data_IF_650511770107
#
_entry.id   IF_650511770107
#
_cell.length_a   1.000
_cell.length_b   1.000
_cell.length_c   1.000
_cell.angle_alpha   90.00
_cell.angle_beta   90.00
_cell.angle_gamma   90.00
#
_symmetry.space_group_name_H-M   'P 1'
#
loop_
_entity.id
_entity.type
_entity.pdbx_description
1 polymer ?
#
# COMPACT_ATOMS: atom_id res chain seq x y z
N UNK A 1 -0.41 5.94 5.53
CA UNK A 1 -0.52 5.49 7.36
C UNK A 1 0.09 3.87 6.90
N UNK A 2 0.84 3.33 7.97
CA UNK A 2 0.74 1.68 8.13
C UNK A 2 -0.64 1.12 8.66
N UNK A 3 -0.92 0.00 7.74
CA UNK A 3 -1.90 -0.63 7.90
C UNK A 3 -1.85 -2.04 8.21
N UNK A 4 -1.66 -2.65 7.87
CA UNK A 4 -1.04 -4.24 7.54
C UNK A 4 0.84 -4.00 7.51
N UNK A 5 1.48 -4.90 8.25
CA UNK A 5 3.00 -5.57 8.43
C UNK A 5 3.10 -6.92 7.73
N UNK A 6 4.29 -7.31 8.34
CA UNK A 6 4.61 -8.43 7.70
C UNK A 6 4.14 -9.96 8.39
N UNK A 7 3.79 -10.84 7.72
CA UNK A 7 2.97 -11.81 8.65
C UNK A 7 1.51 -11.67 8.40
N UNK A 8 0.89 -10.54 8.25
CA UNK A 8 -0.64 -10.39 8.17
C UNK A 8 -1.01 -10.25 7.04
N UNK A 9 -2.66 -10.15 7.46
CA UNK A 9 -3.50 -10.06 5.87
C UNK A 9 -4.23 -9.69 6.21
N UNK A 10 -4.38 -8.82 5.06
CA UNK A 10 -5.55 -7.54 4.89
C UNK A 10 -6.64 -7.77 4.13
N UNK A 11 -7.65 -7.21 4.49
CA UNK A 11 -8.89 -7.43 3.78
C UNK A 11 -9.81 -6.17 3.85
N UNK A 12 -10.58 -5.87 2.58
CA UNK A 12 -10.92 -4.25 2.63
C UNK A 12 -12.57 -4.88 1.87
N UNK A 13 -13.23 -5.01 2.78
CA UNK A 13 -15.35 -5.04 2.89
C UNK A 13 -16.02 -3.88 2.87
N UNK A 14 -16.71 -3.16 1.94
CA UNK A 14 -17.41 -2.12 1.76
C UNK A 14 -16.66 -0.42 2.39
N UNK A 15 -15.48 -0.38 1.93
CA UNK A 15 -14.43 0.23 2.38
C UNK A 15 -13.76 0.18 3.94
N UNK A 16 -14.89 -0.79 4.77
CA UNK A 16 -13.94 -0.78 5.96
C UNK A 16 -12.78 -1.75 5.96
N UNK A 17 -11.63 -1.59 6.41
CA UNK A 17 -9.94 -2.46 6.21
C UNK A 17 -10.58 -3.13 7.79
N UNK A 18 -9.41 -4.41 7.47
CA UNK A 18 -9.73 -5.79 8.33
C UNK A 18 -8.03 -6.19 7.94
N UNK A 19 -7.96 -6.41 9.14
CA UNK A 19 -6.27 -6.86 9.20
C UNK A 19 -6.28 -8.07 10.59
N UNK A 20 -5.98 -9.39 9.76
CA UNK A 20 -6.24 -10.49 10.79
C UNK A 20 -7.71 -11.05 11.19
N UNK A 21 -8.46 -9.97 10.25
CA UNK A 21 -10.06 -10.37 10.05
C UNK A 21 -10.57 -9.04 11.68
N UNK A 22 -9.55 -8.55 12.32
CA UNK A 22 -10.14 -7.15 13.19
C UNK A 22 -9.86 -6.17 12.20
N UNK A 23 -11.15 -5.17 13.15
CA UNK A 23 -11.42 -4.27 11.84
C UNK A 23 -10.25 -3.27 12.64
N UNK A 24 -9.97 -2.73 11.66
CA UNK A 24 -8.87 -1.14 11.67
C UNK A 24 -9.69 -0.39 11.23
N UNK A 25 -9.90 0.76 12.43
CA UNK A 25 -10.44 1.89 13.09
C UNK A 25 -9.79 3.06 11.94
N UNK A 26 -10.31 3.73 11.40
CA UNK A 26 -10.13 5.17 10.13
C UNK A 26 -9.70 5.96 11.23
N UNK A 27 -8.00 6.65 11.63
CA UNK A 27 -8.20 7.85 12.57
C UNK A 27 -9.31 9.11 12.50
N UNK A 28 -9.36 9.83 13.67
CA UNK A 28 -10.51 10.82 13.77
C UNK A 28 -10.26 11.83 12.90
N UNK A 29 -9.29 12.24 12.17
CA UNK A 29 -8.89 12.96 11.04
C UNK A 29 -8.83 12.37 9.44
N UNK A 30 -8.53 10.75 9.93
CA UNK A 30 -9.45 10.43 8.25
C UNK A 30 -10.38 10.84 7.98
N UNK A 31 -10.39 10.29 6.12
CA UNK A 31 -11.86 10.63 5.64
C UNK A 31 -12.39 9.18 4.86
N UNK A 32 -13.30 8.88 5.01
CA UNK A 32 -13.61 7.84 3.41
C UNK A 32 -15.44 8.13 3.76
N UNK A 33 -15.43 8.16 2.54
CA UNK A 33 -17.23 8.69 2.47
C UNK A 33 -17.80 6.65 2.08
N UNK A 34 -19.04 6.61 3.00
CA UNK A 34 -19.68 5.89 2.86
C UNK A 34 -20.56 5.62 1.65
N UNK A 35 -20.67 6.60 0.95
CA UNK A 35 -21.39 6.95 -0.30
C UNK A 35 -20.86 6.53 -1.26
N UNK A 36 -21.20 5.73 -2.47
CA UNK A 36 -20.85 5.52 -3.90
C UNK A 36 -19.40 4.04 -3.27
N UNK A 37 -19.97 3.12 -3.02
CA UNK A 37 -19.47 1.74 -2.77
C UNK A 37 -19.86 1.10 -4.01
N UNK A 38 -18.55 0.67 -4.62
CA UNK A 38 -18.52 -0.44 -6.20
C UNK A 38 -18.72 -1.85 -5.27
N UNK A 39 -19.37 -2.15 -6.37
CA UNK A 39 -19.93 -3.38 -6.58
C UNK A 39 -18.72 -4.62 -6.09
N UNK A 40 -19.00 -5.34 -5.64
CA UNK A 40 -17.95 -6.26 -5.24
C UNK A 40 -17.37 -6.90 -6.81
N UNK A 41 -17.79 -7.87 -7.67
CA UNK A 41 -17.66 -7.69 -8.68
C UNK A 41 -17.26 -6.72 -9.80
N UNK A 42 -17.07 -5.28 -9.64
CA UNK A 42 -16.73 -4.32 -10.24
C UNK A 42 -15.30 -4.40 -10.57
N UNK A 43 -14.68 -4.65 -11.82
CA UNK A 43 -13.08 -4.89 -11.84
C UNK A 43 -12.56 -3.73 -11.88
N UNK A 44 -12.14 -2.96 -10.84
CA UNK A 44 -11.35 -1.31 -11.35
C UNK A 44 -10.29 -1.33 -11.81
N UNK A 45 -10.03 -0.62 -12.88
CA UNK A 45 -8.61 -0.43 -13.70
C UNK A 45 -7.35 0.14 -12.35
N UNK A 46 -6.56 -0.58 -12.44
CA UNK A 46 -5.25 0.11 -11.67
C UNK A 46 -5.21 -0.89 -10.62
N UNK A 47 -6.26 -1.33 -10.06
CA UNK A 47 -6.14 -2.18 -8.80
C UNK A 47 -4.63 -3.15 -8.97
N UNK A 48 -3.75 -3.16 -8.36
CA UNK A 48 -2.80 -4.26 -7.84
C UNK A 48 -3.06 -5.14 -6.43
N UNK A 49 -2.74 -6.08 -6.55
CA UNK A 49 -2.30 -7.42 -7.85
C UNK A 49 -3.95 -7.29 -8.26
N UNK A 50 -3.35 -7.43 -9.93
CA UNK A 50 -5.17 -7.98 -10.60
C UNK A 50 -5.49 -8.83 -10.22
N UNK A 51 -6.98 -9.02 -10.33
CA UNK A 51 -7.87 -9.81 -10.03
C UNK A 51 -8.26 -9.93 -8.40
N UNK A 52 -7.94 -9.32 -7.51
CA UNK A 52 -7.57 -8.73 -6.22
C UNK A 52 -9.14 -8.23 -5.82
N UNK A 53 -10.13 -7.38 -6.80
CA UNK A 53 -10.87 -7.02 -6.05
C UNK A 53 -11.09 -5.10 -6.78
N UNK A 54 -11.56 -4.63 -5.89
CA UNK A 54 -11.40 -3.01 -6.20
C UNK A 54 -11.14 -2.47 -4.99
N UNK A 55 -11.28 -0.96 -4.95
CA UNK A 55 -10.80 0.10 -3.33
C UNK A 55 -11.54 -0.06 -2.73
N UNK A 56 -13.27 -0.67 -2.91
CA UNK A 56 -14.28 -0.47 -1.79
C UNK A 56 -13.69 -2.51 -1.53
N UNK A 57 -13.55 -3.21 -2.24
CA UNK A 57 -13.92 -4.72 -1.61
C UNK A 57 -12.18 -5.33 -2.40
N UNK A 58 -11.10 -5.50 -1.47
CA UNK A 58 -9.99 -5.79 -1.74
C UNK A 58 -9.78 -6.98 -0.76
N UNK A 59 -8.96 -7.98 -1.66
CA UNK A 59 -8.04 -8.78 -0.84
C UNK A 59 -9.28 -10.47 -0.82
N UNK A 60 -8.51 -11.02 0.36
CA UNK A 60 -7.29 -10.89 1.27
C UNK A 60 -6.58 -11.04 0.73
N UNK A 61 -5.33 -10.25 1.08
CA UNK A 61 -3.98 -9.92 0.72
C UNK A 61 -3.41 -10.08 1.79
N UNK A 62 -2.48 -11.48 1.84
CA UNK A 62 -1.14 -11.64 2.64
C UNK A 62 0.26 -10.52 2.36
N UNK A 63 0.22 -10.39 3.55
CA UNK A 63 1.79 -9.04 3.74
C UNK A 63 3.27 -9.86 3.75
N UNK A 64 4.02 -9.64 2.61
CA UNK A 64 5.17 -10.88 3.01
C UNK A 64 5.96 -10.46 4.46
N UNK A 65 6.68 -11.59 5.28
CA UNK A 65 7.69 -11.41 5.91
C UNK A 65 9.15 -11.92 5.31
N UNK A 66 10.10 -11.35 5.94
CA UNK A 66 11.35 -11.88 5.30
C UNK A 66 11.57 -13.34 6.10
N UNK A 67 11.86 -14.13 4.85
CA UNK A 67 11.80 -15.41 5.06
C UNK A 67 10.40 -16.59 5.04
N UNK A 68 9.39 -15.49 4.57
CA UNK A 68 8.40 -16.21 3.60
C UNK A 68 8.99 -17.20 2.49
N UNK A 69 7.93 -17.70 1.68
CA UNK A 69 8.33 -18.64 0.49
C UNK A 69 7.22 -18.29 -0.09
N UNK A 70 7.15 -17.51 -1.10
CA UNK A 70 6.27 -17.03 -1.97
C UNK A 70 6.10 -18.23 -3.07
N UNK A 71 5.44 -19.34 -3.35
CA UNK A 71 5.12 -20.20 -4.42
C UNK A 71 4.41 -19.45 -5.94
N UNK A 72 4.96 -19.58 -6.56
CA UNK A 72 4.17 -19.08 -7.97
C UNK A 72 3.09 -19.99 -8.24
N UNK A 73 2.37 -18.94 -8.79
CA UNK A 73 0.77 -19.57 -9.45
C UNK A 73 0.02 -18.07 -10.03
N UNK A 74 -0.67 -18.76 -11.34
CA UNK A 74 -0.94 -17.82 -11.99
C UNK A 74 -2.44 -16.81 -11.25
N UNK A 75 -2.81 -16.94 -9.62
CA UNK A 75 -3.22 -16.10 -9.43
C UNK A 75 -2.57 -15.17 -8.52
N UNK A 76 -1.14 -15.55 -7.74
CA UNK A 76 -0.44 -14.49 -7.78
C UNK A 76 0.47 -13.94 -7.92
N UNK A 77 1.07 -14.17 -9.59
CA UNK A 77 2.13 -14.03 -10.01
C UNK A 77 2.37 -12.61 -9.98
N UNK A 78 1.55 -11.84 -10.15
CA UNK A 78 1.75 -10.45 -10.13
C UNK A 78 1.93 -9.76 -8.80
N UNK A 79 1.94 -10.22 -7.60
CA UNK A 79 1.93 -9.95 -6.47
C UNK A 79 3.51 -10.56 -6.57
N UNK A 80 3.84 -11.48 -6.60
CA UNK A 80 5.06 -12.19 -6.36
C UNK A 80 6.32 -11.53 -7.26
N UNK A 81 6.11 -10.96 -8.42
CA UNK A 81 6.57 -10.08 -9.75
C UNK A 81 6.55 -8.70 -8.58
N UNK A 82 6.11 -8.28 -8.05
CA UNK A 82 5.76 -6.74 -7.35
C UNK A 82 6.71 -6.87 -6.16
N UNK A 83 6.94 -8.00 -5.15
CA UNK A 83 7.93 -8.18 -4.18
C UNK A 83 9.17 -8.57 -4.82
N UNK A 84 9.38 -9.48 -5.27
CA UNK A 84 10.97 -9.74 -6.01
C UNK A 84 11.40 -8.09 -6.43
N UNK A 85 10.50 -7.89 -7.45
CA UNK A 85 11.37 -6.16 -7.36
C UNK A 85 11.38 -5.50 -6.97
N UNK A 86 10.65 -5.01 -6.29
CA UNK A 86 10.85 -4.45 -4.73
C UNK A 86 12.23 -4.65 -3.97
N UNK A 87 12.87 -5.45 -4.15
CA UNK A 87 13.91 -6.66 -3.30
C UNK A 87 14.88 -6.13 -4.19
N UNK A 88 14.60 -5.47 -5.57
CA UNK A 88 16.30 -5.18 -6.23
C UNK A 88 16.48 -6.50 -7.55
N UNK A 89 15.26 -6.88 -7.34
CA UNK A 89 16.03 -8.64 -8.60
C UNK A 89 15.25 -8.14 -10.13
N UNK A 90 15.76 -8.59 -10.90
CA UNK A 90 15.54 -8.13 -12.45
C UNK A 90 15.02 -9.60 -12.66
N UNK A 91 12.86 -9.38 -12.84
CA UNK A 91 12.21 -10.76 -12.79
C UNK A 91 11.30 -11.03 -14.77
N UNK A 92 11.65 -11.98 -15.00
CA UNK A 92 11.15 -11.79 -16.15
C UNK A 92 10.50 -13.39 -16.29
N UNK A 93 9.66 -13.20 -17.30
CA UNK A 93 8.39 -14.88 -17.56
C UNK A 93 9.74 -15.85 -17.78
N UNK A 94 9.04 -16.83 -16.95
CA UNK A 94 9.85 -18.07 -17.29
C UNK A 94 8.83 -19.05 -18.24
N UNK A 95 9.24 -20.25 -18.27
CA UNK A 95 8.34 -21.24 -19.31
C UNK A 95 7.23 -21.95 -17.96
N UNK A 96 6.13 -22.22 -18.63
CA UNK A 96 4.99 -23.09 -17.02
C UNK A 96 4.75 -22.51 -16.45
N UNK A 97 4.92 -21.23 -16.03
CA UNK A 97 4.48 -20.38 -14.37
C UNK A 97 5.29 -19.91 -13.92
N UNK A 98 6.89 -20.74 -14.35
CA UNK A 98 7.71 -20.66 -13.69
C UNK A 98 8.80 -18.95 -13.69
N UNK A 99 9.23 -18.19 -13.00
CA UNK A 99 9.64 -16.65 -13.53
C UNK A 99 11.42 -16.91 -13.36
N UNK A 100 11.99 -16.11 -14.22
CA UNK A 100 13.36 -16.03 -13.79
C UNK A 100 13.57 -14.93 -13.78
N UNK A 101 14.39 -15.57 -12.03
CA UNK A 101 14.90 -13.99 -11.22
C UNK A 101 16.55 -14.13 -11.21
N UNK A 102 17.12 -12.78 -12.24
CA UNK A 102 18.45 -13.00 -12.68
C UNK A 102 19.03 -13.68 -13.02
N UNK A 103 18.18 -13.48 -14.00
CA UNK A 103 18.63 -15.05 -15.46
C UNK A 103 18.26 -16.83 -14.92
N UNK A 104 18.09 -17.06 -13.68
CA UNK A 104 17.75 -18.08 -13.49
C UNK A 104 15.94 -18.78 -13.26
N UNK A 105 15.96 -20.10 -13.37
CA UNK A 105 14.56 -20.33 -13.49
C UNK A 105 14.48 -20.58 -11.99
N UNK A 106 13.18 -19.78 -11.40
CA UNK A 106 12.70 -20.99 -10.44
C UNK A 106 11.10 -20.54 -10.12
N UNK A 107 10.76 -21.60 -9.04
CA UNK A 107 9.44 -21.97 -8.81
C UNK A 107 8.92 -21.70 -7.59
N UNK A 108 10.06 -20.59 -7.00
CA UNK A 108 9.56 -20.06 -5.69
C UNK A 108 10.60 -18.87 -5.42
N UNK A 109 10.49 -17.94 -4.55
CA UNK A 109 11.22 -17.14 -4.13
C UNK A 109 11.21 -16.82 -2.55
N UNK A 110 11.93 -16.67 -1.97
CA UNK A 110 12.19 -16.65 -0.53
C UNK A 110 12.50 -15.14 -0.51
N UNK A 111 11.17 -14.43 0.57
CA UNK A 111 11.19 -12.75 0.49
C UNK A 111 12.51 -12.83 1.84
N UNK A 112 13.25 -11.63 1.17
CA UNK A 112 14.35 -11.31 1.85
C UNK A 112 14.16 -10.07 2.84
N UNK A 113 12.96 -9.13 3.02
CA UNK A 113 12.64 -8.03 3.62
C UNK A 113 11.46 -8.04 4.21
N UNK A 114 11.04 -7.22 4.97
CA UNK A 114 9.41 -7.44 5.35
C UNK A 114 8.90 -6.45 4.18
N UNK A 115 7.53 -6.34 4.56
CA UNK A 115 6.85 -5.78 3.50
C UNK A 115 5.55 -4.99 4.37
N UNK A 116 4.77 -4.32 3.64
CA UNK A 116 3.92 -3.19 4.71
C UNK A 116 3.19 -2.62 3.29
N UNK A 117 1.93 -2.69 3.66
CA UNK A 117 0.10 -2.23 3.28
C UNK A 117 0.04 -0.79 3.74
N UNK A 118 0.61 0.06 3.00
CA UNK A 118 0.12 1.91 2.93
C UNK A 118 -1.06 2.28 2.42
N UNK A 119 -1.91 2.81 3.39
CA UNK A 119 -3.07 3.49 2.75
C UNK A 119 -2.92 5.26 3.50
N UNK A 120 -3.87 5.98 2.57
CA UNK A 120 -3.36 7.29 2.62
C UNK A 120 -4.67 7.39 3.73
N UNK A 121 -5.24 8.47 4.67
CA UNK A 121 -6.00 8.36 5.79
C UNK A 121 -7.04 9.62 4.93
N UNK A 122 -7.03 9.77 3.47
CA UNK A 122 -8.30 10.26 2.73
C UNK A 122 -8.29 8.80 2.09
N UNK A 123 -9.17 8.23 2.63
CA UNK A 123 -9.28 6.97 1.20
C UNK A 123 -9.95 6.82 0.66
N UNK A 124 -10.91 7.90 -0.55
CA UNK A 124 -11.26 8.26 -1.69
C UNK A 124 -10.72 9.11 -2.32
N UNK A 125 -9.61 9.56 -1.63
CA UNK A 125 -8.45 10.21 -3.22
C UNK A 125 -7.29 10.21 -2.18
N UNK A 126 -6.57 8.93 -2.59
CA UNK A 126 -5.59 8.17 -2.11
C UNK A 126 -5.04 7.63 -3.32
N UNK A 127 -3.87 7.56 -3.64
CA UNK A 127 -2.85 6.75 -4.71
C UNK A 127 -1.77 6.04 -3.71
N UNK A 128 -2.26 4.94 -3.26
CA UNK A 128 -1.72 4.00 -2.45
C UNK A 128 -1.50 2.36 -2.20
N UNK A 129 -1.19 1.71 -1.47
CA UNK A 129 -0.89 0.56 -1.79
C UNK A 129 -1.68 -0.68 -2.51
N UNK A 130 -3.19 0.06 -2.36
CA UNK A 130 -4.36 -0.65 -3.50
C UNK A 130 -3.85 -0.54 -4.79
N UNK A 131 -3.13 0.17 -5.08
CA UNK A 131 -2.84 0.76 -6.69
C UNK A 131 -1.27 0.53 -7.31
N UNK A 132 -0.20 0.46 -6.02
CA UNK A 132 1.36 0.73 -6.76
C UNK A 132 1.84 -0.53 -5.54
N UNK A 133 0.86 -1.43 -5.09
CA UNK A 133 1.55 -2.40 -4.10
C UNK A 133 2.05 -2.40 -3.05
N UNK A 134 3.09 -3.39 -2.56
CA UNK A 134 3.39 -3.03 -0.97
C UNK A 134 5.21 -2.43 -1.12
N UNK A 135 4.90 -2.03 0.54
CA UNK A 135 6.54 -1.67 0.38
C UNK A 135 7.24 -1.83 1.11
N UNK A 136 8.46 -2.24 0.76
CA UNK A 136 9.86 -2.71 1.38
C UNK A 136 10.49 -2.31 2.02
N UNK A 137 10.50 -2.88 3.72
CA UNK A 137 11.36 -2.41 4.43
C UNK A 137 12.49 -1.01 4.92
N UNK A 138 13.33 -1.00 3.81
CA UNK A 138 13.97 -0.57 3.20
C UNK A 138 14.22 0.88 2.48
N UNK A 139 12.33 1.06 2.38
CA UNK A 139 12.16 2.28 1.55
C UNK A 139 10.96 2.79 2.64
N UNK A 140 10.87 2.71 4.17
CA UNK A 140 10.57 3.15 4.68
C UNK A 140 11.64 3.92 5.69
N UNK A 141 11.11 5.53 5.81
CA UNK A 141 12.11 6.39 5.83
C UNK A 141 11.84 6.55 7.84
N UNK A 142 10.76 6.50 8.39
CA UNK A 142 10.78 7.03 9.43
C UNK A 142 8.99 6.92 9.48
N UNK A 143 8.48 7.61 10.86
CA UNK A 143 7.23 7.83 11.02
C UNK A 143 6.80 9.49 11.54
N UNK A 144 6.45 10.42 11.08
CA UNK A 144 6.25 11.73 11.29
C UNK A 144 5.84 11.58 12.57
N UNK A 145 6.39 12.76 13.40
CA UNK A 145 5.60 12.63 14.62
C UNK A 145 5.21 13.97 14.89
N UNK A 146 5.76 15.05 14.16
CA UNK A 146 5.84 16.31 14.37
C UNK A 146 5.68 17.56 13.28
N UNK A 147 4.58 18.00 12.86
CA UNK A 147 4.70 19.08 12.47
C UNK A 147 5.18 20.74 13.10
N UNK A 148 6.43 20.93 11.78
CA UNK A 148 7.11 22.11 12.56
C UNK A 148 7.17 23.27 12.13
N UNK A 149 6.28 23.02 10.47
CA UNK A 149 5.87 24.32 10.00
C UNK A 149 4.90 24.06 8.76
N UNK A 150 3.73 24.72 8.76
CA UNK A 150 2.42 24.27 7.86
C UNK A 150 2.36 25.70 6.79
N UNK A 151 1.97 25.53 5.75
CA UNK A 151 1.46 26.82 4.90
C UNK A 151 0.48 26.38 4.27
N UNK A 152 -0.59 26.96 3.76
CA UNK A 152 -1.04 26.68 2.61
C UNK A 152 -0.33 26.47 1.22
N UNK A 153 -0.69 25.29 0.37
CA UNK A 153 -0.15 24.83 -0.46
C UNK A 153 -1.00 25.53 -2.07
N UNK A 154 -2.17 26.14 -2.10
CA UNK A 154 -2.53 26.63 -2.89
C UNK A 154 -1.98 27.99 -3.89
N UNK A 155 -1.29 28.14 -3.07
CA UNK A 155 -0.46 29.68 -3.50
C UNK A 155 0.84 29.32 -4.64
N UNK A 156 1.15 29.63 -5.49
CA UNK A 156 1.83 29.54 -6.57
C UNK A 156 3.14 30.06 -6.14
N UNK A 157 2.98 31.09 -5.97
CA UNK A 157 4.26 32.36 -5.14
C UNK A 157 5.20 32.04 -4.17
N UNK A 158 6.25 31.64 -4.63
CA UNK A 158 6.89 31.72 -3.21
C UNK A 158 6.92 32.38 -1.70
N UNK A 159 6.79 33.53 -2.26
CA UNK A 159 6.76 34.79 -1.51
C UNK A 159 5.84 34.91 -0.47
N UNK A 160 4.43 34.82 -1.24
CA UNK A 160 3.09 34.87 -0.41
C UNK A 160 2.96 33.97 0.14
N UNK A 161 3.51 32.13 0.05
CA UNK A 161 3.49 31.25 0.97
C UNK A 161 4.16 31.47 2.47
N UNK A 162 5.16 32.69 2.87
CA UNK A 162 5.46 33.01 3.60
C UNK A 162 4.16 33.91 4.64
N UNK A 163 3.31 34.36 3.95
CA UNK A 163 2.43 34.86 4.64
C UNK A 163 0.88 34.42 4.86
N UNK A 164 1.04 33.12 4.03
CA UNK A 164 0.23 32.02 4.76
C UNK A 164 0.29 31.01 5.48
N UNK A 165 1.33 31.02 6.42
CA UNK A 165 1.66 30.35 7.65
C UNK A 165 0.32 30.02 8.09
N UNK A 166 0.33 28.99 8.48
CA UNK A 166 -0.73 28.28 9.75
C UNK A 166 -0.05 28.25 10.84
N UNK A 167 0.00 29.19 11.84
CA UNK A 167 0.06 28.71 12.96
C UNK A 167 -0.49 27.77 14.16
N UNK A 168 -1.33 27.89 13.97
CA UNK A 168 -2.22 26.55 14.48
C UNK A 168 -2.12 25.05 14.35
N UNK A 169 -1.27 24.68 13.02
CA UNK A 169 -0.89 23.66 12.70
C UNK A 169 0.56 23.36 12.82
N UNK A 170 0.95 24.61 13.70
CA UNK A 170 2.91 24.29 13.94
C UNK A 170 3.06 24.13 14.96
N UNK A 171 3.66 23.11 14.96
CA UNK A 171 4.62 22.48 16.45
C UNK A 171 3.89 21.24 16.84
N UNK A 172 2.42 20.88 16.01
CA UNK A 172 1.53 19.71 16.52
C UNK A 172 1.82 18.35 16.14
N UNK A 173 1.41 17.65 17.06
CA UNK A 173 2.17 15.96 17.27
C UNK A 173 1.30 15.36 16.35
N UNK A 174 1.65 14.43 15.70
CA UNK A 174 1.02 14.01 14.47
C UNK A 174 0.68 12.67 15.13
N UNK A 175 -0.67 12.34 15.19
CA UNK A 175 -1.32 11.00 16.19
C UNK A 175 -1.55 10.07 14.36
#
# INVERSE_FOLDING_TARGET
>A
RCIAGPGQSLEIIEKDVFVDGSQFFLPEHGRASKLNVYDDEYAERGIFPRGIGNRDYFGPLQIPAAGDTLIFSELNLDHAVNVISLEGHEVTPGISGQLKIDGESVDHYICEQNHYFMMGDNRDNSHDSRYWGLVPESNIIGEAILTYLSWEQTEPNLLKRIFKIRPGRMFRLID
#
